data_IF_050521224909
#
_entry.id   IF_050521224909
#
_cell.length_a   1.000
_cell.length_b   1.000
_cell.length_c   1.000
_cell.angle_alpha   90.00
_cell.angle_beta   90.00
_cell.angle_gamma   90.00
#
_symmetry.space_group_name_H-M   'P 1'
#
loop_
_entity.id
_entity.type
_entity.pdbx_description
1 polymer ?
#
# COMPACT_ATOMS: atom_id res chain seq x y z
N UNK A 1 -9.70 -2.54 5.34
CA UNK A 1 -9.91 -3.53 3.89
C UNK A 1 -10.64 -2.75 2.98
N UNK A 2 -10.70 -2.45 1.75
CA UNK A 2 -10.60 -1.67 0.83
C UNK A 2 -11.38 -2.33 -0.53
N UNK A 3 -12.27 -3.02 -0.48
CA UNK A 3 -13.15 -3.65 -0.99
C UNK A 3 -12.49 -4.93 -1.51
N UNK A 4 -13.04 -5.83 -3.24
CA UNK A 4 -12.78 -6.85 -3.53
C UNK A 4 -11.34 -6.62 -4.63
N UNK A 5 -10.61 -7.35 -4.30
CA UNK A 5 -9.40 -7.55 -5.41
C UNK A 5 -9.81 -7.31 -6.76
N UNK A 6 -10.84 -8.24 -7.15
CA UNK A 6 -11.17 -8.06 -8.66
C UNK A 6 -12.63 -6.99 -9.08
N UNK A 7 -12.27 -6.03 -7.75
CA UNK A 7 -12.85 -4.49 -8.79
C UNK A 7 -12.03 -4.16 -9.49
N UNK A 8 -11.89 -3.77 -11.11
CA UNK A 8 -10.75 -3.19 -11.55
C UNK A 8 -10.72 -1.29 -11.48
N UNK A 9 -11.68 -1.12 -10.88
CA UNK A 9 -12.16 0.63 -11.21
C UNK A 9 -11.48 0.67 -9.49
N UNK A 10 -11.34 -0.19 -8.29
CA UNK A 10 -10.96 0.44 -6.94
C UNK A 10 -9.32 -0.04 -6.89
N UNK A 11 -9.15 -1.42 -7.93
CA UNK A 11 -7.94 -1.52 -8.21
C UNK A 11 -6.68 -0.43 -8.46
N UNK A 12 -7.51 0.16 -9.82
CA UNK A 12 -6.65 1.79 -10.44
C UNK A 12 -7.42 3.16 -9.55
N UNK A 13 -7.83 2.93 -9.03
CA UNK A 13 -8.28 3.92 -8.07
C UNK A 13 -7.70 4.48 -6.83
N UNK A 14 -7.53 3.36 -5.58
CA UNK A 14 -6.38 3.47 -4.72
C UNK A 14 -5.25 3.91 -5.28
N UNK A 15 -4.31 3.12 -5.99
CA UNK A 15 -2.93 4.15 -6.25
C UNK A 15 -3.60 5.57 -6.78
N UNK A 16 -4.00 5.83 -7.24
CA UNK A 16 -4.79 7.36 -7.32
C UNK A 16 -4.75 8.09 -6.38
N UNK A 17 -5.56 7.71 -5.14
CA UNK A 17 -5.74 8.06 -4.15
C UNK A 17 -4.76 8.41 -3.27
N UNK A 18 -4.03 7.11 -3.20
CA UNK A 18 -2.46 7.49 -2.37
C UNK A 18 -1.61 8.41 -3.37
N UNK A 19 -1.49 8.51 -4.20
CA UNK A 19 -0.37 9.67 -4.61
C UNK A 19 -1.57 11.26 -4.43
N UNK A 20 -2.31 11.34 -4.37
CA UNK A 20 -3.02 12.64 -4.55
C UNK A 20 -3.15 13.06 -2.58
N UNK A 21 -3.03 12.36 -2.55
CA UNK A 21 -3.38 11.70 -0.59
C UNK A 21 -2.18 12.28 0.23
N UNK A 22 -1.47 11.46 -0.26
CA UNK A 22 0.25 11.65 0.56
C UNK A 22 1.31 11.62 -0.19
N UNK A 23 1.14 11.20 -1.19
CA UNK A 23 3.00 10.99 -2.52
C UNK A 23 3.07 12.42 -3.02
N UNK A 24 2.05 13.03 -3.62
CA UNK A 24 2.87 14.23 -4.48
C UNK A 24 2.91 15.21 -3.58
N UNK A 25 3.98 16.51 -4.34
CA UNK A 25 4.03 17.79 -3.61
C UNK A 25 2.84 18.16 -3.12
N UNK A 26 2.89 18.47 -1.84
CA UNK A 26 1.54 19.58 -1.25
C UNK A 26 0.48 18.73 -0.93
N UNK A 27 0.89 17.29 -1.12
CA UNK A 27 -0.75 16.27 -0.17
C UNK A 27 -0.99 16.21 0.36
N UNK A 28 -2.50 17.00 0.98
CA UNK A 28 -2.81 17.11 1.51
C UNK A 28 -3.04 16.69 3.28
N UNK A 29 -3.53 15.28 3.44
CA UNK A 29 -2.85 14.17 4.26
C UNK A 29 -1.23 14.30 4.78
N UNK A 30 -0.53 14.11 3.94
CA UNK A 30 0.99 14.42 4.35
C UNK A 30 1.18 15.71 5.11
N UNK A 31 0.91 16.16 4.63
CA UNK A 31 0.72 18.41 5.13
C UNK A 31 0.47 18.48 6.42
N UNK A 32 -0.99 17.55 6.34
CA UNK A 32 -1.42 18.21 7.88
C UNK A 32 -0.76 17.43 8.79
N UNK A 33 -0.67 15.89 8.46
CA UNK A 33 0.15 15.25 9.67
C UNK A 33 1.64 15.80 9.99
N UNK A 34 2.46 16.68 8.95
CA UNK A 34 3.85 17.10 9.37
C UNK A 34 3.25 18.51 9.95
N UNK A 35 2.21 19.45 9.30
CA UNK A 35 1.86 20.32 10.24
C UNK A 35 1.52 20.46 11.90
N UNK A 36 0.93 19.29 12.29
CA UNK A 36 0.46 18.98 13.40
C UNK A 36 2.07 18.01 14.28
N UNK A 37 3.06 17.90 13.68
CA UNK A 37 4.47 17.78 14.14
C UNK A 37 4.61 16.23 14.67
N UNK A 38 3.45 15.44 13.87
CA UNK A 38 3.64 13.89 13.82
C UNK A 38 4.16 12.88 12.77
N UNK A 39 5.59 12.71 12.88
CA UNK A 39 6.54 12.07 12.15
C UNK A 39 7.26 12.93 11.91
N UNK A 40 8.43 12.77 10.87
CA UNK A 40 9.17 13.59 9.52
C UNK A 40 8.85 12.65 8.59
N UNK A 41 8.52 11.45 8.26
CA UNK A 41 8.10 10.61 7.38
C UNK A 41 6.88 9.61 7.26
N UNK A 42 5.97 10.73 6.26
CA UNK A 42 4.75 9.79 5.62
C UNK A 42 4.84 9.67 4.79
N UNK A 43 4.33 8.50 4.83
CA UNK A 43 3.97 7.25 3.78
C UNK A 43 2.67 6.57 3.70
N UNK A 44 1.88 6.21 2.14
CA UNK A 44 0.91 5.49 2.04
C UNK A 44 1.50 4.13 1.56
N UNK A 45 0.36 3.20 1.68
CA UNK A 45 0.37 2.18 0.72
C UNK A 45 -0.52 1.59 0.57
N UNK A 46 -0.78 0.85 -0.79
CA UNK A 46 -2.16 0.28 -0.99
C UNK A 46 -1.47 -1.54 -1.65
N UNK A 47 -1.98 -2.56 -1.01
CA UNK A 47 -1.93 -3.55 -1.10
C UNK A 47 -2.99 -4.34 -1.89
N UNK A 48 -2.48 -4.34 -3.29
CA UNK A 48 -3.78 -4.56 -4.10
C UNK A 48 -3.94 -6.26 -4.49
N UNK A 49 -2.69 -6.84 -4.70
CA UNK A 49 -2.16 -8.09 -4.43
C UNK A 49 -3.18 -9.34 -3.72
N UNK A 50 -3.40 -8.63 -2.85
CA UNK A 50 -4.52 -9.87 -1.84
C UNK A 50 -5.97 -9.54 -2.28
N UNK A 51 -6.98 -10.85 -2.00
CA UNK A 51 -8.27 -10.56 -2.37
C UNK A 51 -9.11 -9.56 -1.12
N UNK A 52 -8.99 -9.10 -0.23
CA UNK A 52 -9.23 -8.36 0.08
C UNK A 52 -8.13 -6.74 0.36
N UNK A 53 -7.87 -5.89 -0.35
CA UNK A 53 -6.93 -5.26 -0.63
C UNK A 53 -7.15 -4.09 0.89
N UNK A 54 -5.69 -3.45 0.81
CA UNK A 54 -5.82 -2.65 2.43
C UNK A 54 -5.19 -1.59 1.73
N UNK A 55 -5.37 -0.03 2.78
CA UNK A 55 -4.50 0.97 2.37
C UNK A 55 -4.15 1.47 3.89
N UNK A 56 -2.71 1.67 3.68
CA UNK A 56 -2.43 2.17 5.27
C UNK A 56 -1.47 3.44 4.94
N UNK A 57 -1.72 4.15 5.68
CA UNK A 57 -1.32 5.24 6.27
C UNK A 57 -0.12 5.26 7.28
N UNK A 58 1.41 5.32 7.38
CA UNK A 58 2.30 4.91 7.73
C UNK A 58 3.34 6.27 8.42
N UNK A 59 3.46 6.41 9.56
CA UNK A 59 4.73 7.73 10.25
C UNK A 59 5.66 7.07 10.86
N UNK A 60 6.05 7.90 10.62
CA UNK A 60 8.14 7.36 11.24
C UNK A 60 8.40 8.31 12.26
N UNK A 61 9.37 7.62 13.07
CA UNK A 61 9.67 8.67 14.34
C UNK A 61 8.72 9.87 14.95
N UNK A 62 7.68 8.87 14.85
CA UNK A 62 6.78 9.17 16.31
C UNK A 62 6.66 8.74 17.05
N UNK A 63 6.24 9.97 18.60
CA UNK A 63 6.34 9.77 19.68
C UNK A 63 4.85 8.81 20.26
N UNK A 64 5.28 8.13 21.24
CA UNK A 64 3.70 7.13 21.60
C UNK A 64 2.83 8.12 21.79
N UNK A 65 2.57 8.62 22.80
CA UNK A 65 2.02 10.29 23.00
C UNK A 65 1.38 10.85 22.20
N UNK A 66 1.31 10.90 20.86
CA UNK A 66 1.10 10.86 19.56
C UNK A 66 0.36 10.15 18.58
N UNK A 67 -0.30 8.54 19.25
CA UNK A 67 -1.32 8.02 18.84
C UNK A 67 -2.33 8.29 18.09
N UNK A 68 -3.12 9.36 19.55
CA UNK A 68 -4.70 9.68 19.66
C UNK A 68 -4.51 10.63 18.79
N UNK A 69 -3.69 11.60 18.30
CA UNK A 69 -3.40 12.72 17.13
C UNK A 69 -3.25 12.50 15.99
N UNK A 70 -2.32 11.17 15.88
CA UNK A 70 -2.28 10.78 14.79
C UNK A 70 -3.83 10.25 14.16
N UNK A 71 -4.50 9.67 14.71
CA UNK A 71 -5.75 8.99 14.35
C UNK A 71 -6.65 10.10 13.91
N UNK A 72 -6.45 11.41 14.92
CA UNK A 72 -7.60 12.65 14.85
C UNK A 72 -7.40 13.33 13.84
N UNK A 73 -5.96 13.45 13.39
CA UNK A 73 -5.84 14.56 12.04
C UNK A 73 -6.18 14.10 11.08
N UNK A 74 -6.06 12.59 10.90
CA UNK A 74 -5.98 11.54 9.73
C UNK A 74 -7.83 11.55 9.22
N UNK A 75 -8.29 11.53 10.39
CA UNK A 75 -10.02 11.78 10.30
C UNK A 75 -10.34 12.99 9.75
N UNK A 76 -10.04 14.42 10.53
CA UNK A 76 -10.15 15.10 10.45
C UNK A 76 -9.91 15.59 9.06
N UNK A 77 -8.50 15.34 8.26
CA UNK A 77 -8.32 15.98 6.85
C UNK A 77 -9.17 14.95 5.68
N UNK A 78 -9.58 13.75 5.86
CA UNK A 78 -10.51 13.04 5.23
C UNK A 78 -11.74 13.74 5.10
N UNK A 79 -12.04 13.84 6.34
CA UNK A 79 -13.72 14.71 6.43
C UNK A 79 -13.52 15.93 5.31
N UNK A 80 -12.83 16.68 5.90
CA UNK A 80 -12.41 17.71 5.26
C UNK A 80 -12.59 17.97 3.50
N UNK A 81 -11.58 17.14 3.28
CA UNK A 81 -11.68 16.07 1.31
C UNK A 81 -12.56 15.80 0.90
N UNK A 82 -13.52 14.69 1.62
CA UNK A 82 -14.90 14.80 1.69
C UNK A 82 -15.92 15.76 1.48
N UNK A 83 -15.55 16.89 2.24
CA UNK A 83 -16.77 17.72 2.48
C UNK A 83 -16.51 18.97 0.92
N UNK A 84 -15.01 19.51 1.30
CA UNK A 84 -14.87 20.10 0.04
C UNK A 84 -14.00 19.46 -1.30
N UNK A 85 -13.94 18.21 -1.15
CA UNK A 85 -13.70 17.66 -3.04
C UNK A 85 -11.98 17.62 -2.99
N UNK A 86 -11.44 17.29 -3.67
CA UNK A 86 -10.50 16.64 -3.91
C UNK A 86 -9.77 17.48 -5.23
N UNK A 87 -8.19 17.82 -5.77
CA UNK A 87 -7.86 19.11 -6.39
C UNK A 87 -7.89 17.96 -8.14
N UNK A 88 -8.59 18.62 -9.09
CA UNK A 88 -9.00 18.12 -9.63
C UNK A 88 -7.81 17.91 -10.23
N UNK A 89 -6.92 18.68 -11.00
CA UNK A 89 -5.46 18.81 -11.92
C UNK A 89 -4.73 17.78 -11.10
N UNK A 90 -4.72 17.89 -9.98
CA UNK A 90 -3.77 16.39 -9.29
C UNK A 90 -3.99 15.25 -9.31
N UNK A 91 -6.08 14.85 -9.47
CA UNK A 91 -6.09 13.78 -9.66
C UNK A 91 -6.01 13.41 -11.11
N UNK A 92 -6.44 14.01 -12.32
CA UNK A 92 -5.82 14.03 -13.84
C UNK A 92 -4.55 13.65 -13.41
N UNK A 93 -3.39 14.10 -13.27
CA UNK A 93 -2.00 14.31 -13.41
C UNK A 93 -1.72 12.87 -13.26
N UNK A 94 -2.38 12.55 -11.86
CA UNK A 94 -2.02 11.22 -10.97
C UNK A 94 -2.56 9.95 -12.12
N UNK A 95 -3.94 10.11 -12.64
CA UNK A 95 -4.46 8.96 -13.47
C UNK A 95 -3.61 8.99 -14.76
N UNK A 96 -3.29 10.24 -15.58
CA UNK A 96 -2.36 10.18 -16.30
C UNK A 96 -1.01 9.65 -16.48
N UNK A 97 -0.73 9.54 -15.10
CA UNK A 97 0.82 9.28 -14.94
C UNK A 97 0.46 7.82 -14.74
N UNK A 98 -0.10 7.09 -14.28
CA UNK A 98 -0.69 5.88 -14.11
C UNK A 98 -0.72 4.97 -15.49
N UNK A 99 -1.62 5.66 -15.87
CA UNK A 99 -1.85 5.57 -17.56
C UNK A 99 -0.82 5.08 -18.57
N UNK A 100 -0.02 6.48 -18.81
CA UNK A 100 1.19 6.18 -19.76
C UNK A 100 2.64 5.34 -18.76
N UNK A 101 2.57 4.61 -17.20
CA UNK A 101 3.55 3.90 -16.71
C UNK A 101 2.61 2.46 -17.25
N UNK A 102 1.62 2.05 -17.66
CA UNK A 102 1.16 1.02 -18.02
C UNK A 102 0.95 1.11 -19.22
N UNK A 103 0.87 2.32 -20.41
CA UNK A 103 1.26 2.25 -21.60
C UNK A 103 2.58 1.70 -22.08
N UNK A 104 3.43 2.61 -21.72
CA UNK A 104 5.15 1.88 -21.57
C UNK A 104 5.32 1.00 -20.49
N UNK A 105 4.63 0.40 -20.30
CA UNK A 105 5.15 -1.32 -19.35
C UNK A 105 6.60 -0.82 -18.75
N UNK A 106 6.32 0.29 -18.05
CA UNK A 106 7.53 0.69 -17.43
C UNK A 106 7.39 0.21 -15.52
N UNK A 107 8.47 -1.33 -16.14
CA UNK A 107 8.55 -1.45 -14.53
C UNK A 107 10.07 -1.27 -14.24
N UNK A 108 10.49 -0.21 -14.29
CA UNK A 108 12.23 0.08 -14.05
C UNK A 108 12.91 -1.31 -14.67
N UNK A 109 13.79 -1.77 -13.72
CA UNK A 109 14.64 -3.13 -13.83
C UNK A 109 14.00 -4.70 -14.27
N UNK A 110 12.85 -4.17 -14.17
CA UNK A 110 11.99 -5.62 -13.85
C UNK A 110 11.75 -6.52 -15.23
N UNK A 111 11.95 -7.74 -15.37
CA UNK A 111 11.52 -8.15 -16.58
C UNK A 111 9.49 -7.64 -16.97
N UNK A 112 9.11 -7.51 -18.22
CA UNK A 112 7.88 -7.12 -18.57
C UNK A 112 7.24 -8.38 -18.88
N UNK A 113 7.40 -9.54 -18.96
CA UNK A 113 7.23 -10.61 -18.98
C UNK A 113 6.82 -11.17 -17.13
N UNK A 114 7.45 -11.45 -16.47
CA UNK A 114 7.27 -11.16 -14.94
C UNK A 114 6.60 -10.69 -14.57
N UNK A 115 6.39 -8.91 -14.74
CA UNK A 115 5.66 -8.38 -13.93
C UNK A 115 3.90 -8.38 -14.62
N UNK A 116 4.21 -8.82 -15.91
CA UNK A 116 2.33 -9.05 -16.05
C UNK A 116 2.25 -10.24 -15.58
N UNK A 117 3.22 -11.16 -15.76
CA UNK A 117 2.53 -12.61 -14.85
C UNK A 117 1.94 -12.23 -13.12
N UNK A 118 2.88 -11.62 -12.57
CA UNK A 118 2.45 -11.18 -11.48
C UNK A 118 1.07 -10.36 -11.12
N UNK A 119 0.94 -9.13 -12.45
CA UNK A 119 -0.42 -8.64 -12.35
C UNK A 119 -1.79 -9.89 -12.55
N UNK A 120 -1.48 -11.01 -13.49
CA UNK A 120 -2.23 -11.74 -13.74
C UNK A 120 -2.60 -12.44 -12.33
N UNK A 121 -1.39 -13.00 -11.57
CA UNK A 121 -1.77 -13.60 -10.36
C UNK A 121 -2.36 -12.77 -9.37
N UNK A 122 -3.21 -11.34 -9.83
CA UNK A 122 -3.54 -10.51 -8.38
C UNK A 122 -5.51 -10.48 -8.50
N UNK A 123 -5.85 -11.39 -9.93
CA UNK A 123 -6.88 -11.62 -10.01
C UNK A 123 -7.30 -13.32 -10.17
N UNK A 124 -6.71 -13.83 -10.75
CA UNK A 124 -6.59 -15.27 -11.57
C UNK A 124 -6.53 -16.19 -10.22
N UNK A 125 -5.56 -15.91 -9.02
CA UNK A 125 -5.48 -16.79 -7.86
C UNK A 125 -6.97 -16.77 -6.70
N UNK A 126 -7.80 -15.78 -7.51
CA UNK A 126 -9.27 -15.77 -6.78
C UNK A 126 -10.29 -15.64 -7.35
N UNK A 127 -10.41 -15.79 -8.82
CA UNK A 127 -11.39 -16.15 -9.64
C UNK A 127 -10.48 -16.80 -11.19
N UNK A 128 -10.42 -17.97 -11.53
CA UNK A 128 -10.45 -18.64 -12.68
C UNK A 128 -10.41 -17.83 -14.08
N UNK A 129 -11.93 -17.13 -13.55
CA UNK A 129 -12.42 -17.12 -15.13
C UNK A 129 -11.91 -15.72 -15.62
N UNK A 130 -10.94 -14.70 -14.55
CA UNK A 130 -10.86 -13.69 -14.65
C UNK A 130 -9.20 -12.99 -14.70
N UNK A 131 -8.40 -14.06 -15.22
CA UNK A 131 -6.87 -13.64 -15.21
C UNK A 131 -6.54 -12.34 -15.65
N UNK A 132 -7.35 -11.46 -16.49
CA UNK A 132 -6.85 -10.63 -17.15
C UNK A 132 -7.55 -9.37 -16.64
N UNK A 133 -7.78 -9.22 -16.17
CA UNK A 133 -9.35 -8.13 -15.66
C UNK A 133 -7.87 -6.93 -14.96
N UNK A 134 -6.97 -7.06 -14.61
CA UNK A 134 -5.96 -6.05 -14.38
C UNK A 134 -5.42 -5.52 -14.88
N UNK A 135 -4.69 -6.14 -16.57
CA UNK A 135 -3.83 -5.89 -17.15
C UNK A 135 -4.55 -5.21 -18.66
N UNK A 136 -5.76 -5.82 -18.50
CA UNK A 136 -6.77 -5.02 -19.61
C UNK A 136 -7.26 -3.62 -18.61
N UNK A 137 -6.55 -2.20 -18.74
CA UNK A 137 -6.64 -1.32 -17.73
C UNK A 137 -7.24 -0.22 -18.50
N UNK A 138 -7.02 0.01 -19.90
CA UNK A 138 -7.64 1.42 -20.96
C UNK A 138 -9.09 1.55 -20.56
N UNK A 139 -10.07 0.85 -20.38
CA UNK A 139 -11.29 0.96 -20.36
C UNK A 139 -11.59 1.66 -18.52
N UNK A 140 -10.70 0.86 -17.98
CA UNK A 140 -10.41 1.20 -16.02
C UNK A 140 -10.18 3.03 -16.54
N UNK A 141 -9.07 3.12 -16.93
CA UNK A 141 -8.17 4.57 -17.08
C UNK A 141 -9.60 5.85 -17.96
N UNK A 142 -10.07 5.15 -18.90
CA UNK A 142 -10.96 6.12 -19.31
C UNK A 142 -12.25 6.61 -18.68
N UNK A 143 -12.68 5.38 -17.54
CA UNK A 143 -13.51 5.34 -16.70
C UNK A 143 -13.21 6.65 -15.47
N UNK A 144 -12.12 5.82 -14.97
CA UNK A 144 -11.26 7.13 -13.74
C UNK A 144 -11.09 8.64 -14.08
N UNK A 145 -10.75 8.77 -15.37
CA UNK A 145 -10.91 10.18 -16.70
C UNK A 145 -12.40 10.91 -16.47
N UNK A 146 -13.35 10.35 -16.33
CA UNK A 146 -14.70 10.76 -16.57
C UNK A 146 -15.29 10.78 -14.89
N UNK A 147 -14.32 10.05 -13.90
CA UNK A 147 -15.27 10.51 -12.54
C UNK A 147 -14.11 11.95 -11.97
N UNK A 148 -13.37 12.53 -13.22
CA UNK A 148 -12.93 13.70 -12.15
C UNK A 148 -13.65 14.70 -12.35
N UNK A 149 -14.15 15.78 -11.46
CA UNK A 149 -14.85 16.17 -11.48
C UNK A 149 -16.09 15.53 -10.51
N UNK A 150 -16.37 14.63 -10.46
CA UNK A 150 -17.49 13.92 -9.87
C UNK A 150 -17.18 13.96 -8.56
N UNK A 151 -17.67 13.70 -7.56
CA UNK A 151 -17.82 12.61 -6.12
C UNK A 151 -17.25 11.67 -5.82
N UNK A 152 -16.75 10.75 -7.01
CA UNK A 152 -16.63 9.52 -7.11
C UNK A 152 -15.19 9.25 -5.82
N UNK A 153 -14.37 9.95 -6.23
CA UNK A 153 -13.17 9.92 -5.25
C UNK A 153 -13.14 10.03 -3.80
N UNK A 154 -13.71 11.09 -3.51
CA UNK A 154 -14.74 11.67 -2.72
C UNK A 154 -15.66 10.35 -1.40
N UNK A 155 -16.42 9.61 -2.33
CA UNK A 155 -17.26 8.40 -2.16
C UNK A 155 -16.49 7.19 -1.66
N UNK A 156 -15.53 7.05 -2.51
CA UNK A 156 -14.27 6.03 -1.97
C UNK A 156 -13.36 6.23 -0.92
N UNK A 157 -12.94 7.34 -0.44
CA UNK A 157 -12.96 7.95 0.76
C UNK A 157 -13.43 7.77 1.89
N UNK A 158 -15.02 8.12 1.82
CA UNK A 158 -15.88 8.05 2.70
C UNK A 158 -16.20 6.58 3.13
N UNK A 159 -16.72 5.92 2.52
CA UNK A 159 -16.88 4.34 2.52
C UNK A 159 -15.47 3.55 2.99
N UNK A 160 -14.48 3.47 2.36
CA UNK A 160 -13.70 2.70 2.62
C UNK A 160 -12.20 3.49 3.87
N UNK A 161 -12.65 4.73 4.03
CA UNK A 161 -11.39 5.11 5.24
C UNK A 161 -12.10 5.62 6.12
N UNK A 162 -13.12 6.22 5.85
CA UNK A 162 -13.91 6.83 6.91
C UNK A 162 -15.04 6.11 7.76
N UNK A 163 -15.59 5.67 7.07
CA UNK A 163 -16.65 4.60 7.58
C UNK A 163 -16.47 2.95 7.29
N UNK A 164 -15.52 2.24 7.61
CA UNK A 164 -14.95 1.24 7.53
C UNK A 164 -14.60 0.63 8.59
N UNK A 165 -15.54 -0.67 9.19
CA UNK A 165 -15.07 -0.76 10.46
C UNK A 165 -13.81 -1.54 10.65
N UNK A 166 -13.52 -2.35 9.44
CA UNK A 166 -11.96 -2.74 9.49
C UNK A 166 -10.91 -1.56 9.32
N UNK A 167 -10.74 -0.78 10.22
CA UNK A 167 -9.39 -0.14 10.47
C UNK A 167 -8.67 -0.81 12.04
N UNK A 168 -7.27 -0.85 11.90
CA UNK A 168 -6.44 -1.69 12.34
C UNK A 168 -5.31 -0.20 12.65
N UNK A 169 -4.93 0.17 13.79
CA UNK A 169 -3.73 1.10 14.36
C UNK A 169 -2.84 0.12 14.59
N UNK A 170 -1.81 -0.20 14.14
CA UNK A 170 -0.40 -0.53 14.58
C UNK A 170 0.82 0.38 15.03
N UNK A 171 1.65 -0.16 16.12
CA UNK A 171 2.93 0.77 16.81
C UNK A 171 3.88 -0.49 16.91
N UNK A 172 5.15 0.44 16.04
CA UNK A 172 5.89 -0.82 16.20
C UNK A 172 6.94 0.31 17.21
N UNK A 173 7.44 -0.22 18.11
CA UNK A 173 8.60 0.75 18.99
C UNK A 173 10.03 -0.26 18.65
N UNK A 174 11.07 0.41 18.69
CA UNK A 174 12.16 -0.32 18.39
C UNK A 174 12.55 -0.67 20.28
N UNK A 175 13.58 -1.78 20.03
CA UNK A 175 14.09 -2.00 21.37
C UNK A 175 15.39 -2.67 21.18
N UNK A 176 15.91 -1.78 22.27
CA UNK A 176 17.95 -1.35 21.87
C UNK A 176 18.23 -3.05 22.29
N UNK A 177 19.22 -3.52 21.44
CA UNK A 177 19.66 -4.67 21.95
C UNK A 177 18.84 -6.09 21.60
N UNK A 178 17.18 -5.81 20.62
CA UNK A 178 17.11 -7.17 20.28
C UNK A 178 17.47 -7.94 19.41
N UNK A 179 18.52 -6.99 18.00
CA UNK A 179 18.94 -7.94 16.96
C UNK A 179 19.63 -8.75 17.74
N UNK A 180 20.91 -7.96 18.95
CA UNK A 180 21.87 -8.96 18.81
C UNK A 180 20.87 -10.44 19.62
N UNK A 181 19.77 -10.32 20.75
CA UNK A 181 19.43 -11.08 21.70
C UNK A 181 18.92 -11.77 20.53
N UNK A 182 18.03 -11.93 19.19
CA UNK A 182 17.86 -12.53 18.22
C UNK A 182 19.22 -13.85 17.34
N UNK A 183 19.92 -12.87 17.09
CA UNK A 183 20.72 -13.35 17.15
C UNK A 183 21.92 -14.74 17.77
N UNK A 184 21.92 -14.08 19.18
CA UNK A 184 22.19 -15.42 20.01
C UNK A 184 21.26 -16.27 20.43
N UNK A 185 19.85 -16.35 20.25
CA UNK A 185 18.98 -17.32 20.14
C UNK A 185 19.17 -18.22 19.15
N UNK A 186 19.58 -17.35 17.59
CA UNK A 186 19.21 -18.27 16.55
C UNK A 186 20.68 -19.01 16.59
N UNK A 187 21.87 -18.54 16.83
CA UNK A 187 22.77 -19.24 17.09
C UNK A 187 22.65 -20.21 18.10
N UNK A 188 22.16 -19.96 18.81
CA UNK A 188 22.00 -21.73 20.14
C UNK A 188 21.31 -22.70 19.57
N UNK A 189 19.90 -21.77 19.32
CA UNK A 189 19.37 -23.42 18.14
C UNK A 189 20.11 -23.81 16.81
N UNK A 190 20.90 -22.84 16.27
CA UNK A 190 21.81 -23.80 15.36
C UNK A 190 22.50 -24.66 16.29
N UNK A 191 23.39 -24.35 16.94
CA UNK A 191 24.26 -25.07 17.94
C UNK A 191 23.52 -26.73 18.35
N UNK A 192 22.66 -26.38 18.57
CA UNK A 192 21.79 -27.63 19.47
C UNK A 192 21.08 -28.54 18.34
N UNK A 193 21.00 -27.94 17.03
CA UNK A 193 20.47 -28.05 15.57
C UNK A 193 22.03 -29.56 15.22
N UNK A 194 22.88 -28.58 15.06
CA UNK A 194 24.10 -29.42 14.73
C UNK A 194 24.62 -30.25 15.80
N UNK A 195 24.36 -30.63 17.02
CA UNK A 195 24.43 -31.72 18.13
C UNK A 195 23.30 -32.79 18.10
N UNK A 196 22.15 -32.70 17.25
CA UNK A 196 21.65 -33.55 16.88
C UNK A 196 21.39 -34.17 15.17
N UNK A 197 22.06 -33.42 14.39
CA UNK A 197 22.56 -33.64 13.36
C UNK A 197 23.52 -34.69 12.70
N UNK A 198 23.30 -35.97 12.05
CA UNK A 198 24.30 -36.74 11.59
C UNK A 198 25.45 -36.17 11.33
N UNK A 199 27.10 -36.45 10.56
CA UNK A 199 27.49 -35.44 9.89
C UNK A 199 27.62 -35.62 8.45
N UNK A 200 26.96 -36.49 8.46
CA UNK A 200 26.65 -37.45 6.66
C UNK A 200 25.62 -36.17 5.80
N UNK A 201 24.98 -35.41 6.91
CA UNK A 201 24.02 -34.45 6.07
C UNK A 201 24.51 -32.80 6.07
N UNK A 202 25.80 -32.96 6.98
CA UNK A 202 26.04 -31.21 6.98
C UNK A 202 27.21 -31.14 5.98
N UNK A 203 27.87 -32.65 5.50
CA UNK A 203 28.64 -32.09 4.09
C UNK A 203 27.75 -31.82 2.60
N UNK A 204 27.87 -30.80 2.20
CA UNK A 204 27.64 -30.44 0.72
C UNK A 204 28.09 -31.74 -0.15
N UNK A 205 27.97 -32.19 -1.32
CA UNK A 205 28.67 -32.71 -2.16
C UNK A 205 29.61 -31.74 -2.78
N UNK A 206 31.12 -31.69 -3.23
CA UNK A 206 31.74 -30.80 -3.61
C UNK A 206 31.64 -31.24 -4.82
N UNK A 207 31.30 -29.76 -5.95
CA UNK A 207 31.28 -30.37 -7.40
C UNK A 207 32.31 -30.13 -7.68
#
# INVERSE_FOLDING_TARGET
MCGDGLDRNLYRAFPVLSYVLVQSIGAPLKQALLDAGIGNDISCYYEESVRQPFFSIIAKNVKMEQKQQFITVIETELKKIVKEGLNQQSLLAAINGYEFQYREADFGNFPKGLMYGLQIFDSWLYDENKPFIHIQANDTFAFLKKQVGTDYFEKIIEKYLLKNPHATFVSVQPKVGLTTLMEEEEKKKLEDYMETVSYTHLTLPTI
#
